data_IF_386933557761
#
_entry.id   IF_386933557761
#
_cell.length_a   1.000
_cell.length_b   1.000
_cell.length_c   1.000
_cell.angle_alpha   90.00
_cell.angle_beta   90.00
_cell.angle_gamma   90.00
#
_symmetry.space_group_name_H-M   'P 1'
#
loop_
_entity.id
_entity.type
_entity.pdbx_description
1 polymer ?
#
# COMPACT_ATOMS: atom_id res chain seq x y z
N UNK A 1 -15.41 -10.00 -25.93
CA UNK A 1 -14.53 -10.28 -26.75
C UNK A 1 -14.27 -11.40 -27.13
N UNK A 2 -14.73 -12.34 -27.71
CA UNK A 2 -14.38 -13.76 -28.35
C UNK A 2 -12.58 -13.71 -28.74
N UNK A 3 -11.91 -14.60 -28.26
CA UNK A 3 -10.52 -14.90 -28.32
C UNK A 3 -10.22 -15.49 -29.53
N UNK A 4 -10.64 -15.36 -30.91
CA UNK A 4 -10.72 -15.97 -31.67
C UNK A 4 -9.55 -16.05 -32.85
N UNK A 5 -8.48 -15.89 -32.26
CA UNK A 5 -6.96 -15.72 -32.64
C UNK A 5 -6.04 -15.82 -31.58
N UNK A 6 -6.27 -15.88 -30.56
CA UNK A 6 -5.08 -15.90 -29.35
C UNK A 6 -4.32 -17.33 -29.46
N UNK A 7 -3.45 -17.97 -29.31
CA UNK A 7 -2.92 -19.04 -28.98
C UNK A 7 -2.66 -19.82 -27.43
N UNK A 8 -3.00 -21.09 -27.58
CA UNK A 8 -2.69 -21.34 -26.33
C UNK A 8 -0.84 -22.03 -26.17
N UNK A 9 -0.55 -21.54 -24.75
CA UNK A 9 0.86 -22.29 -24.79
C UNK A 9 0.93 -22.14 -23.01
N UNK A 10 1.74 -23.08 -22.82
CA UNK A 10 2.16 -23.54 -21.45
C UNK A 10 3.22 -22.56 -21.21
N UNK A 11 3.21 -22.04 -19.92
CA UNK A 11 4.03 -20.52 -19.37
C UNK A 11 6.10 -21.10 -19.56
N UNK A 12 5.97 -22.09 -19.44
CA UNK A 12 7.71 -22.75 -19.32
C UNK A 12 7.82 -22.47 -21.07
N UNK A 13 7.32 -22.74 -22.03
CA UNK A 13 7.40 -22.67 -23.41
C UNK A 13 7.93 -21.30 -23.93
N UNK A 14 7.44 -20.25 -22.93
CA UNK A 14 7.88 -18.85 -23.64
C UNK A 14 8.62 -18.00 -22.32
N UNK A 15 8.60 -18.83 -21.10
CA UNK A 15 9.33 -17.95 -19.88
C UNK A 15 10.43 -19.09 -19.28
N UNK A 16 11.71 -18.67 -19.12
CA UNK A 16 12.22 -19.33 -17.69
C UNK A 16 12.55 -18.35 -16.23
N UNK A 17 13.22 -19.29 -15.43
CA UNK A 17 13.08 -18.59 -14.12
C UNK A 17 14.95 -18.48 -14.40
N UNK A 18 15.60 -17.37 -14.50
CA UNK A 18 16.97 -17.31 -14.40
C UNK A 18 17.43 -17.21 -12.85
N UNK A 19 18.82 -18.08 -13.27
CA UNK A 19 19.40 -18.35 -11.60
C UNK A 19 21.22 -18.19 -12.09
N UNK A 20 21.19 -16.93 -12.46
CA UNK A 20 22.63 -16.51 -13.00
C UNK A 20 23.24 -16.60 -11.39
N UNK A 21 24.04 -16.79 -10.96
CA UNK A 21 24.82 -16.53 -9.82
C UNK A 21 25.28 -14.73 -9.90
N UNK A 22 25.38 -13.85 -8.61
CA UNK A 22 25.79 -12.81 -8.69
C UNK A 22 27.02 -12.81 -8.51
N UNK A 23 28.03 -11.75 -9.47
CA UNK A 23 29.55 -11.86 -8.75
C UNK A 23 29.71 -10.44 -7.96
N UNK A 24 30.30 -10.89 -7.00
CA UNK A 24 30.28 -10.11 -5.88
C UNK A 24 31.70 -9.44 -5.51
N UNK A 25 31.92 -8.85 -6.97
CA UNK A 25 32.74 -8.18 -7.27
C UNK A 25 33.15 -6.42 -6.81
N UNK A 26 32.29 -5.81 -5.98
CA UNK A 26 31.56 -4.49 -5.87
C UNK A 26 32.30 -4.90 -4.38
N UNK A 27 32.79 -3.55 -3.50
CA UNK A 27 32.52 -3.44 -2.43
C UNK A 27 31.06 -3.46 -1.50
N UNK A 28 30.18 -2.96 -2.45
CA UNK A 28 28.89 -2.32 -2.08
C UNK A 28 27.66 -3.01 -2.78
N UNK A 29 26.90 -3.07 -2.61
CA UNK A 29 25.53 -3.81 -3.43
C UNK A 29 24.48 -3.45 -2.92
N UNK A 30 23.51 -4.08 -3.45
CA UNK A 30 21.62 -3.75 -3.07
C UNK A 30 21.52 -5.15 -3.20
N UNK A 31 20.67 -5.40 -1.90
CA UNK A 31 20.13 -6.58 -2.18
C UNK A 31 18.61 -6.55 -1.70
N UNK A 32 18.00 -7.15 -2.74
CA UNK A 32 16.69 -7.16 -2.54
C UNK A 32 15.78 -9.23 -2.05
N UNK A 33 15.19 -8.60 -0.81
CA UNK A 33 14.50 -9.41 -0.63
C UNK A 33 12.84 -9.74 -0.68
N UNK A 34 12.10 -10.35 -0.48
CA UNK A 34 10.95 -10.85 -0.82
C UNK A 34 10.33 -9.18 -0.29
N UNK A 35 10.40 -9.22 1.18
CA UNK A 35 9.96 -7.66 1.58
C UNK A 35 10.07 -6.39 0.82
N UNK A 36 11.15 -6.64 -0.11
CA UNK A 36 11.97 -5.03 -0.39
C UNK A 36 11.23 -5.11 -2.42
N UNK A 37 10.16 -6.11 -2.63
CA UNK A 37 9.11 -6.42 -3.68
C UNK A 37 7.15 -6.18 -3.32
N UNK A 38 7.10 -5.01 -3.53
CA UNK A 38 5.70 -5.23 -3.63
C UNK A 38 5.08 -4.45 -5.15
N UNK A 39 3.97 -5.16 -5.64
CA UNK A 39 2.90 -4.58 -6.53
C UNK A 39 3.45 -3.58 -7.59
N UNK A 40 4.43 -4.91 -8.33
CA UNK A 40 5.12 -3.40 -9.26
C UNK A 40 6.33 -3.01 -8.89
N UNK A 41 6.71 -3.23 -7.78
CA UNK A 41 7.84 -2.28 -7.39
C UNK A 41 9.07 -2.84 -6.30
N UNK A 42 10.12 -2.29 -6.93
CA UNK A 42 11.47 -2.72 -6.02
C UNK A 42 11.32 -1.16 -5.06
N UNK A 43 11.58 -1.82 -3.49
CA UNK A 43 11.44 -1.13 -2.86
C UNK A 43 12.27 -0.73 -1.68
N UNK A 44 13.87 -1.20 -2.07
CA UNK A 44 14.80 -1.05 -1.56
C UNK A 44 16.24 -0.92 -2.52
N UNK A 45 16.44 0.35 -2.55
CA UNK A 45 17.44 0.77 -3.35
C UNK A 45 19.20 1.28 -2.87
N UNK A 46 18.97 0.68 -1.39
CA UNK A 46 20.00 0.98 -0.57
C UNK A 46 21.55 0.59 -0.47
N UNK A 47 22.37 0.63 -0.87
CA UNK A 47 23.62 0.05 -0.75
C UNK A 47 23.92 -0.08 0.61
N UNK A 48 24.81 -1.31 0.74
CA UNK A 48 24.91 -2.17 1.57
C UNK A 48 26.57 -2.42 1.22
N UNK A 49 27.30 -2.72 2.44
CA UNK A 49 28.99 -3.42 2.41
C UNK A 49 28.63 -5.27 2.11
N UNK A 50 29.11 -5.48 1.12
CA UNK A 50 29.64 -6.73 0.90
C UNK A 50 30.41 -7.26 1.76
N UNK A 51 29.79 -7.66 2.77
CA UNK A 51 30.41 -8.76 3.95
C UNK A 51 29.24 -9.67 4.44
N UNK A 52 29.82 -11.12 4.64
CA UNK A 52 28.65 -12.04 4.94
C UNK A 52 27.67 -11.94 4.27
N UNK A 53 27.35 -11.65 2.92
CA UNK A 53 26.22 -12.06 1.63
C UNK A 53 26.42 -13.84 1.85
N UNK A 54 26.78 -14.98 2.42
CA UNK A 54 26.91 -16.30 2.13
C UNK A 54 25.42 -16.74 2.39
N UNK A 55 24.39 -16.99 1.18
CA UNK A 55 23.68 -18.26 1.45
C UNK A 55 22.26 -17.76 1.03
N UNK A 56 22.03 -16.84 1.64
CA UNK A 56 20.47 -15.97 1.46
C UNK A 56 20.41 -15.24 -0.08
N UNK A 57 21.16 -14.60 -0.41
CA UNK A 57 20.46 -13.93 -1.59
C UNK A 57 22.15 -14.09 -2.74
N UNK A 58 21.66 -14.66 -3.76
CA UNK A 58 22.29 -15.47 -5.05
C UNK A 58 21.89 -14.74 -6.65
N UNK A 59 20.86 -14.31 -6.91
CA UNK A 59 20.30 -14.29 -7.94
C UNK A 59 20.61 -12.56 -8.73
N UNK A 60 21.04 -12.25 -9.46
CA UNK A 60 21.27 -11.26 -10.43
C UNK A 60 19.90 -11.39 -11.64
N UNK A 61 19.81 -9.74 -11.71
CA UNK A 61 18.89 -9.83 -12.67
C UNK A 61 18.92 -8.60 -13.06
N UNK A 62 18.12 -8.14 -14.72
CA UNK A 62 18.39 -6.85 -15.56
C UNK A 62 17.29 -6.35 -15.66
N UNK A 63 17.51 -5.06 -16.06
CA UNK A 63 16.12 -4.30 -16.45
C UNK A 63 15.41 -5.27 -17.94
N UNK A 64 13.75 -5.22 -17.81
CA UNK A 64 12.92 -6.13 -18.13
C UNK A 64 12.72 -7.62 -17.84
N UNK A 65 13.57 -7.52 -16.60
CA UNK A 65 12.69 -9.04 -15.93
C UNK A 65 11.49 -8.65 -14.82
N UNK A 66 11.21 -9.79 -14.20
CA UNK A 66 10.04 -9.86 -13.36
C UNK A 66 10.26 -10.45 -11.83
N UNK A 67 10.32 -9.93 -10.98
CA UNK A 67 10.32 -10.47 -9.95
C UNK A 67 9.51 -10.84 -9.29
N UNK A 68 9.73 -12.34 -8.81
CA UNK A 68 8.16 -12.92 -8.52
C UNK A 68 8.26 -13.95 -7.50
N UNK A 69 7.69 -13.33 -6.09
CA UNK A 69 8.14 -14.49 -4.55
C UNK A 69 7.28 -15.85 -5.04
N UNK A 70 8.25 -16.66 -4.44
CA UNK A 70 7.86 -18.21 -4.69
C UNK A 70 6.18 -18.01 -3.50
N UNK A 71 6.51 -17.26 -1.86
CA UNK A 71 5.57 -17.49 -1.21
C UNK A 71 4.53 -16.72 -1.14
N UNK A 72 2.91 -17.00 -1.01
CA UNK A 72 1.91 -17.02 -1.19
C UNK A 72 1.83 -15.84 -1.99
N UNK A 73 1.44 -15.97 -3.12
CA UNK A 73 1.27 -15.72 -4.46
C UNK A 73 -0.09 -14.13 -4.10
N UNK A 74 -0.86 -14.76 -2.93
CA UNK A 74 -1.66 -13.60 -2.92
C UNK A 74 -1.18 -12.47 -2.59
N UNK A 75 -0.04 -12.44 -1.35
CA UNK A 75 0.76 -11.12 -0.87
C UNK A 75 1.06 -9.98 -2.12
N UNK A 76 1.12 -10.44 -3.43
CA UNK A 76 1.40 -9.57 -4.49
C UNK A 76 2.64 -9.21 -4.58
N UNK A 77 3.96 -9.84 -3.73
CA UNK A 77 4.71 -10.28 -3.92
C UNK A 77 5.86 -10.01 -5.19
N UNK A 78 5.81 -9.19 -6.30
CA UNK A 78 6.53 -9.45 -7.52
C UNK A 78 6.59 -7.74 -8.08
N UNK A 79 7.35 -7.47 -9.10
CA UNK A 79 7.92 -6.37 -9.46
C UNK A 79 8.60 -6.55 -10.71
N UNK A 80 8.17 -5.86 -11.64
CA UNK A 80 8.58 -5.16 -13.18
C UNK A 80 9.63 -4.40 -13.28
N UNK A 81 10.79 -4.87 -13.23
CA UNK A 81 12.47 -4.24 -13.20
C UNK A 81 12.91 -3.42 -14.23
N UNK A 82 12.53 -1.80 -14.43
CA UNK A 82 12.51 -0.91 -15.00
C UNK A 82 13.47 -0.47 -14.83
N UNK A 83 14.60 -0.12 -14.12
CA UNK A 83 15.54 -0.07 -13.61
C UNK A 83 16.65 -0.50 -13.73
N UNK A 84 18.44 0.05 -14.10
CA UNK A 84 19.29 -0.54 -14.44
C UNK A 84 19.76 -1.52 -13.28
N UNK A 85 19.78 -2.82 -12.92
CA UNK A 85 19.70 -3.65 -12.01
C UNK A 85 21.46 -4.69 -12.08
N UNK A 86 22.51 -3.92 -12.67
CA UNK A 86 23.77 -4.31 -12.09
C UNK A 86 24.08 -4.85 -11.04
N UNK A 87 23.93 -3.26 -9.89
CA UNK A 87 24.41 -3.80 -8.29
C UNK A 87 23.26 -4.31 -7.59
N UNK A 88 22.33 -5.10 -8.44
CA UNK A 88 21.36 -5.40 -7.62
C UNK A 88 21.43 -7.08 -7.26
N UNK A 89 20.88 -7.11 -6.11
CA UNK A 89 21.36 -9.07 -5.66
C UNK A 89 19.70 -9.40 -5.19
N UNK A 90 18.80 -10.18 -5.79
CA UNK A 90 17.98 -10.56 -5.65
C UNK A 90 17.83 -12.34 -4.69
N UNK A 91 17.21 -11.88 -3.68
CA UNK A 91 17.08 -13.43 -2.47
C UNK A 91 16.65 -14.49 -3.50
N UNK A 92 16.95 -15.84 -3.02
CA UNK A 92 16.64 -16.72 -3.49
C UNK A 92 15.21 -17.35 -3.64
N UNK A 93 14.21 -16.52 -2.39
CA UNK A 93 13.18 -16.98 -2.83
C UNK A 93 12.09 -16.23 -3.58
N UNK A 94 12.90 -15.40 -4.06
CA UNK A 94 12.58 -14.37 -5.74
C UNK A 94 12.94 -15.09 -6.80
N UNK A 95 11.55 -16.04 -7.80
CA UNK A 95 11.87 -16.14 -8.99
C UNK A 95 12.00 -15.00 -9.99
N UNK A 96 13.32 -14.71 -10.96
CA UNK A 96 13.71 -13.67 -12.06
C UNK A 96 13.20 -14.58 -13.16
N UNK A 97 12.01 -14.17 -13.63
CA UNK A 97 11.30 -14.69 -14.85
C UNK A 97 11.64 -13.65 -16.13
N UNK A 98 12.18 -14.31 -17.34
CA UNK A 98 12.37 -13.63 -18.46
C UNK A 98 11.97 -14.73 -19.75
N UNK A 99 11.31 -13.77 -20.33
CA UNK A 99 11.22 -14.29 -21.86
C UNK A 99 12.15 -15.14 -22.58
N UNK A 100 12.16 -16.20 -22.39
CA UNK A 100 12.85 -17.58 -23.54
C UNK A 100 13.07 -17.19 -24.99
N UNK A 101 12.23 -16.76 -25.74
CA UNK A 101 11.76 -16.53 -26.89
C UNK A 101 10.76 -14.97 -27.61
N UNK A 102 11.19 -14.70 -28.68
CA UNK A 102 10.03 -13.19 -29.33
C UNK A 102 8.47 -13.50 -29.81
N UNK A 103 8.15 -14.57 -28.94
CA UNK A 103 6.66 -14.91 -29.01
C UNK A 103 6.23 -13.79 -27.91
N UNK A 104 6.84 -13.69 -26.52
CA UNK A 104 6.16 -13.13 -25.83
C UNK A 104 6.95 -11.45 -25.01
N UNK A 105 6.12 -10.61 -24.82
CA UNK A 105 6.93 -9.65 -24.63
C UNK A 105 6.51 -9.75 -22.90
N UNK A 106 7.72 -9.26 -22.39
CA UNK A 106 8.19 -9.31 -20.93
C UNK A 106 7.08 -8.40 -20.27
N UNK A 107 6.58 -7.62 -20.58
CA UNK A 107 5.76 -6.36 -19.99
C UNK A 107 4.29 -6.91 -20.08
N UNK A 108 4.27 -7.12 -21.16
CA UNK A 108 2.67 -8.36 -21.16
C UNK A 108 2.76 -9.40 -20.68
N UNK A 109 4.05 -10.19 -20.68
CA UNK A 109 3.84 -11.19 -19.62
C UNK A 109 4.24 -10.53 -17.80
N UNK A 110 4.26 -9.71 -17.34
CA UNK A 110 4.11 -8.96 -16.06
C UNK A 110 2.71 -9.52 -15.86
N UNK A 111 1.89 -8.35 -16.91
CA UNK A 111 0.37 -8.67 -16.46
C UNK A 111 -0.41 -9.51 -16.79
N UNK A 112 -0.04 -10.41 -17.63
CA UNK A 112 -0.34 -12.13 -17.89
C UNK A 112 -0.09 -13.13 -15.72
N UNK A 113 0.97 -12.82 -15.57
CA UNK A 113 1.45 -13.31 -14.26
C UNK A 113 0.83 -12.51 -12.76
N UNK A 114 0.11 -11.58 -13.02
CA UNK A 114 -0.04 -9.95 -11.99
C UNK A 114 -1.84 -9.83 -11.73
N UNK A 115 -2.32 -10.59 -12.85
CA UNK A 115 -3.47 -10.07 -12.83
C UNK A 115 -4.23 -11.30 -11.31
N UNK A 116 -5.61 -10.60 -10.96
CA UNK A 116 -6.11 -11.43 -9.82
C UNK A 116 -6.88 -12.79 -9.73
N UNK A 117 -7.19 -13.26 -11.34
CA UNK A 117 -6.82 -14.41 -11.45
C UNK A 117 -5.98 -15.54 -11.73
N UNK A 118 -4.94 -14.82 -12.16
CA UNK A 118 -3.50 -15.56 -12.10
C UNK A 118 -3.19 -15.76 -10.76
N UNK A 119 -2.67 -14.50 -10.24
CA UNK A 119 -2.20 -15.18 -8.69
C UNK A 119 -3.34 -15.82 -7.82
N UNK A 120 -4.84 -16.10 -8.12
CA UNK A 120 -5.20 -16.90 -7.52
C UNK A 120 -5.39 -17.91 -7.51
N UNK A 121 -4.95 -18.46 -8.67
CA UNK A 121 -4.78 -20.20 -9.34
C UNK A 121 -3.37 -20.28 -8.68
N UNK A 122 -2.97 -19.63 -8.93
CA UNK A 122 -1.00 -19.79 -7.97
C UNK A 122 -1.30 -20.07 -6.45
N UNK A 123 -2.09 -19.01 -5.77
CA UNK A 123 -2.22 -19.29 -4.47
C UNK A 123 -2.82 -20.43 -4.21
N UNK A 124 -4.05 -20.96 -4.70
CA UNK A 124 -4.80 -22.26 -4.17
C UNK A 124 -3.32 -23.39 -4.51
N UNK A 125 -2.34 -23.50 -5.71
CA UNK A 125 -1.67 -24.57 -5.90
C UNK A 125 -0.16 -24.00 -4.82
N UNK A 126 -0.44 -23.23 -4.22
CA UNK A 126 0.37 -23.04 -2.66
C UNK A 126 0.19 -23.42 -1.73
N UNK A 127 -1.02 -23.73 -1.17
CA UNK A 127 -1.70 -24.08 -0.43
C UNK A 127 -2.40 -25.94 -0.57
N UNK A 128 -2.11 -26.22 -1.68
CA UNK A 128 -1.96 -28.16 -2.01
C UNK A 128 -0.53 -28.55 -1.59
N UNK A 129 0.23 -27.46 -1.56
CA UNK A 129 2.03 -28.29 -1.19
C UNK A 129 1.58 -28.59 0.51
N UNK A 130 2.02 -29.93 0.46
CA UNK A 130 2.82 -30.02 2.08
C UNK A 130 4.18 -29.42 2.22
N UNK A 131 3.90 -28.25 3.31
CA UNK A 131 4.59 -27.80 3.63
C UNK A 131 4.59 -26.46 5.13
N UNK A 132 5.89 -26.04 5.84
CA UNK A 132 5.28 -24.83 6.82
C UNK A 132 4.51 -23.31 6.50
N UNK A 133 4.73 -22.82 4.73
CA UNK A 133 4.30 -21.92 4.36
C UNK A 133 3.71 -22.25 3.28
N UNK A 134 2.33 -21.66 2.48
CA UNK A 134 2.09 -21.53 0.86
C UNK A 134 3.09 -21.11 0.13
N UNK A 135 3.50 -22.17 -0.80
CA UNK A 135 4.65 -22.10 -1.72
C UNK A 135 4.65 -22.30 -2.99
N UNK A 136 5.32 -21.61 -4.37
CA UNK A 136 5.24 -22.31 -5.30
C UNK A 136 6.44 -22.67 -5.82
N UNK A 137 6.78 -23.11 -7.07
CA UNK A 137 8.35 -22.71 -7.67
C UNK A 137 7.56 -22.72 -8.71
N UNK A 138 8.50 -22.23 -9.55
CA UNK A 138 9.18 -21.96 -11.30
C UNK A 138 8.12 -23.21 -11.92
N UNK A 139 8.35 -24.72 -11.56
CA UNK A 139 7.46 -25.47 -12.53
C UNK A 139 5.74 -25.13 -11.97
N UNK A 140 5.33 -25.16 -11.07
CA UNK A 140 3.93 -24.87 -10.90
C UNK A 140 3.37 -23.87 -11.96
N UNK A 141 4.23 -22.56 -11.48
CA UNK A 141 3.58 -21.55 -12.33
C UNK A 141 4.13 -21.81 -14.36
N UNK A 142 5.19 -22.35 -14.78
CA UNK A 142 5.43 -22.86 -15.94
C UNK A 142 4.73 -23.61 -16.34
N UNK A 143 3.76 -24.97 -15.75
CA UNK A 143 2.63 -25.13 -16.25
C UNK A 143 1.56 -24.78 -16.65
N UNK A 144 1.45 -23.46 -16.29
CA UNK A 144 -0.18 -23.13 -16.56
C UNK A 144 -0.22 -22.49 -17.92
N UNK A 145 -1.03 -23.15 -18.40
CA UNK A 145 -1.73 -22.45 -19.63
C UNK A 145 -2.42 -21.29 -19.74
N UNK A 146 -1.77 -20.53 -21.17
CA UNK A 146 -2.40 -19.44 -21.04
C UNK A 146 -2.62 -18.67 -22.82
N UNK A 147 -3.55 -18.24 -22.62
CA UNK A 147 -3.64 -17.61 -24.38
C UNK A 147 -3.37 -16.65 -24.70
N UNK A 148 -1.86 -16.27 -25.29
CA UNK A 148 -1.65 -15.65 -25.99
C UNK A 148 -1.61 -14.78 -27.32
N UNK A 149 -1.89 -13.33 -27.38
CA UNK A 149 -2.16 -12.77 -28.74
C UNK A 149 -0.58 -12.63 -29.48
N UNK A 150 -1.03 -11.85 -30.83
CA UNK A 150 0.16 -12.06 -31.53
C UNK A 150 1.27 -10.67 -30.81
N UNK A 151 2.18 -10.87 -31.01
CA UNK A 151 3.32 -9.45 -30.64
C UNK A 151 2.86 -8.24 -30.16
N UNK A 152 2.28 -7.74 -31.48
CA UNK A 152 2.01 -6.12 -32.26
C UNK A 152 0.57 -5.91 -31.22
N UNK A 153 -0.01 -6.62 -30.91
CA UNK A 153 -1.49 -6.61 -29.76
C UNK A 153 -0.89 -6.79 -27.87
N UNK A 154 0.11 -7.52 -27.74
CA UNK A 154 0.75 -7.79 -26.86
C UNK A 154 1.02 -6.51 -26.13
N UNK A 155 2.04 -6.17 -27.27
CA UNK A 155 2.35 -5.02 -26.86
C UNK A 155 1.76 -3.33 -26.80
N UNK A 156 1.17 -2.96 -27.55
CA UNK A 156 -0.32 -2.68 -27.49
C UNK A 156 -1.36 -2.63 -25.69
N UNK A 157 -1.48 -4.00 -25.47
CA UNK A 157 -2.01 -3.98 -24.21
C UNK A 157 -1.17 -3.66 -23.13
N UNK A 158 0.18 -4.46 -23.46
CA UNK A 158 1.15 -4.06 -21.91
C UNK A 158 1.63 -2.65 -22.25
N UNK A 159 1.38 -1.37 -23.10
CA UNK A 159 1.95 -0.15 -22.98
C UNK A 159 0.82 0.47 -22.79
N UNK A 160 -0.82 0.08 -22.85
CA UNK A 160 -1.95 0.94 -22.03
C UNK A 160 -2.06 0.87 -20.86
N UNK A 161 -1.65 -0.44 -20.33
CA UNK A 161 -1.57 -0.96 -19.26
C UNK A 161 -0.82 -0.25 -18.40
N UNK A 162 0.62 -0.46 -18.78
CA UNK A 162 1.85 0.78 -18.26
C UNK A 162 1.61 2.28 -17.87
N UNK A 163 1.37 2.79 -19.20
CA UNK A 163 0.67 4.08 -19.10
C UNK A 163 -0.38 4.37 -17.71
N UNK A 164 -1.35 3.86 -17.62
CA UNK A 164 -2.70 3.61 -16.91
C UNK A 164 -1.66 3.47 -15.30
N UNK A 165 -0.80 2.46 -15.09
CA UNK A 165 -0.14 2.37 -13.92
C UNK A 165 1.14 3.64 -13.70
N UNK A 166 1.47 4.12 -14.49
CA UNK A 166 2.51 5.14 -14.51
C UNK A 166 1.33 6.64 -13.69
N UNK A 167 0.37 6.99 -14.13
CA UNK A 167 -0.75 7.69 -14.01
C UNK A 167 -1.02 7.81 -12.86
N UNK A 168 -1.23 6.52 -12.21
CA UNK A 168 -1.92 6.32 -10.73
C UNK A 168 -0.56 6.62 -9.95
N UNK A 169 0.14 6.15 -10.38
CA UNK A 169 1.99 6.33 -9.56
C UNK A 169 2.04 7.94 -9.58
N UNK A 170 1.63 8.74 -10.76
CA UNK A 170 1.88 10.17 -10.41
C UNK A 170 0.93 10.86 -9.66
N UNK A 171 -0.38 10.54 -9.77
CA UNK A 171 -1.22 10.69 -8.55
C UNK A 171 -1.34 10.66 -7.55
N UNK A 172 -0.96 9.40 -6.72
CA UNK A 172 -0.36 9.25 -5.62
C UNK A 172 0.73 9.99 -5.09
N UNK A 173 2.24 10.43 -5.86
CA UNK A 173 3.09 11.53 -5.79
C UNK A 173 2.67 12.72 -5.19
N UNK A 174 1.19 13.06 -6.61
CA UNK A 174 0.78 14.66 -6.14
C UNK A 174 -0.11 14.11 -4.81
N UNK A 175 -0.79 13.48 -4.58
CA UNK A 175 -1.54 13.62 -2.84
C UNK A 175 -0.58 13.31 -1.97
N UNK A 176 1.00 12.97 -1.96
CA UNK A 176 1.92 13.53 -1.40
C UNK A 176 2.50 14.56 -0.69
N UNK A 177 2.50 14.91 -2.21
CA UNK A 177 3.63 16.17 -2.25
C UNK A 177 2.48 17.60 -1.62
N UNK A 178 0.67 17.10 -1.99
CA UNK A 178 -0.12 17.74 -1.49
C UNK A 178 -0.17 17.54 0.10
N UNK A 179 -0.10 16.47 0.79
CA UNK A 179 -0.27 16.30 1.76
C UNK A 179 1.09 16.69 2.35
N UNK A 180 2.44 16.86 2.54
CA UNK A 180 3.58 17.51 2.72
C UNK A 180 3.47 18.81 2.96
N UNK A 181 2.97 19.42 1.67
CA UNK A 181 2.83 21.39 1.42
C UNK A 181 2.00 21.19 2.84
N UNK A 182 0.56 20.85 3.10
CA UNK A 182 -0.73 20.74 3.74
C UNK A 182 0.21 20.86 5.12
N UNK A 183 0.99 19.87 5.25
CA UNK A 183 1.83 19.89 7.17
C UNK A 183 2.12 20.50 7.28
N UNK A 184 3.19 21.18 6.14
CA UNK A 184 4.55 22.33 6.32
C UNK A 184 3.60 23.82 6.44
N UNK A 185 2.91 24.32 5.20
CA UNK A 185 1.82 25.39 5.93
C UNK A 185 0.93 25.17 7.74
N UNK A 186 0.69 23.97 7.71
CA UNK A 186 -0.14 23.96 9.53
C UNK A 186 0.74 24.31 10.56
N UNK A 187 2.23 23.54 10.28
CA UNK A 187 3.66 24.19 11.07
C UNK A 187 3.55 25.70 11.31
N UNK A 188 3.87 26.24 9.73
CA UNK A 188 4.18 27.21 9.68
C UNK A 188 3.04 28.34 9.93
N UNK A 189 1.96 28.13 9.61
CA UNK A 189 1.04 28.74 10.83
C UNK A 189 0.63 28.62 11.76
N UNK A 190 0.36 27.58 12.41
CA UNK A 190 -0.17 26.99 13.83
C UNK A 190 1.10 26.90 14.54
N UNK A 191 2.05 26.42 14.76
CA UNK A 191 3.54 25.90 15.59
C UNK A 191 4.36 27.22 15.50
N UNK A 192 4.76 28.15 13.66
CA UNK A 192 5.82 28.87 13.69
C UNK A 192 4.91 30.28 14.05
N UNK A 193 3.69 30.24 13.93
CA UNK A 193 2.71 31.53 14.40
C UNK A 193 2.85 32.57 13.06
N UNK A 194 3.49 32.13 11.57
CA UNK A 194 3.65 33.11 10.55
C UNK A 194 2.11 32.75 9.72
N UNK A 195 1.03 32.73 10.37
CA UNK A 195 -0.15 33.05 9.47
C UNK A 195 -0.46 34.29 8.77
N UNK A 196 -1.10 34.44 8.05
CA UNK A 196 -1.13 35.57 7.27
C UNK A 196 -1.83 36.78 8.17
N UNK A 197 -1.31 38.00 8.54
CA UNK A 197 -1.90 39.10 8.83
C UNK A 197 -2.92 40.01 8.17
N UNK A 198 -3.73 41.15 8.60
CA UNK A 198 -4.35 41.64 7.39
C UNK A 198 -4.14 42.28 6.02
N UNK A 199 -2.33 42.34 5.87
CA UNK A 199 -1.80 42.52 4.60
C UNK A 199 -1.35 41.28 4.15
N UNK A 200 -1.68 39.95 4.51
CA UNK A 200 -1.24 39.28 4.20
C UNK A 200 0.61 38.58 4.36
N UNK A 201 0.98 39.29 4.89
CA UNK A 201 2.47 38.97 5.46
C UNK A 201 2.71 38.27 6.99
N UNK A 202 3.26 37.40 6.80
CA UNK A 202 3.97 36.40 7.83
C UNK A 202 3.93 37.10 9.51
N UNK A 203 2.95 36.74 10.62
CA UNK A 203 2.19 37.45 11.14
C UNK A 203 3.52 37.58 12.42
N UNK A 204 4.21 36.97 12.61
CA UNK A 204 5.40 36.70 13.84
C UNK A 204 6.89 37.48 12.90
N UNK A 205 6.75 37.35 12.09
CA UNK A 205 8.01 37.28 11.56
C UNK A 205 7.97 39.37 11.14
N UNK A 206 6.47 40.20 10.80
CA UNK A 206 6.66 41.42 10.68
C UNK A 206 5.75 41.96 11.64
N UNK A 207 6.46 41.72 13.07
CA UNK A 207 6.25 42.68 14.23
C UNK A 207 4.37 42.29 14.96
N UNK A 208 3.83 40.61 14.09
CA UNK A 208 3.08 40.40 15.35
C UNK A 208 3.02 40.24 16.82
N UNK A 209 2.20 41.00 17.58
CA UNK A 209 2.44 41.08 19.15
C UNK A 209 2.41 39.52 19.32
N UNK A 210 3.34 38.88 20.54
CA UNK A 210 3.41 37.64 21.48
C UNK A 210 3.58 37.70 22.84
N UNK A 211 2.88 37.22 23.49
CA UNK A 211 2.41 36.80 25.12
C UNK A 211 3.05 35.92 25.56
N UNK A 212 3.59 36.17 26.93
CA UNK A 212 4.10 34.66 27.40
C UNK A 212 2.99 33.70 28.01
N UNK A 213 2.78 32.71 27.80
CA UNK A 213 2.29 31.63 28.06
C UNK A 213 2.70 30.70 28.33
N UNK A 214 2.21 29.61 29.48
CA UNK A 214 3.09 28.24 29.64
C UNK A 214 3.20 27.07 28.99
N UNK A 215 2.89 27.50 27.44
CA UNK A 215 3.59 27.04 26.06
C UNK A 215 4.36 27.58 25.64
N UNK A 216 5.10 28.86 26.46
CA UNK A 216 5.70 29.30 25.78
C UNK A 216 5.40 31.09 24.95
N UNK A 217 6.12 31.63 24.29
CA UNK A 217 5.35 32.50 23.09
C UNK A 217 4.16 32.15 22.13
N UNK A 218 3.17 32.87 22.49
CA UNK A 218 1.89 32.54 21.73
C UNK A 218 1.85 34.50 21.13
N UNK A 219 0.39 33.92 20.07
CA UNK A 219 0.17 35.22 19.55
C UNK A 219 -0.62 35.77 20.11
N UNK A 220 -0.81 37.48 20.28
CA UNK A 220 -1.82 37.94 21.11
C UNK A 220 -3.29 37.69 20.78
N UNK A 221 -4.17 37.61 22.24
CA UNK A 221 -5.19 37.21 21.84
C UNK A 221 -5.60 35.75 21.43
N UNK A 222 -4.65 35.03 21.22
CA UNK A 222 -4.81 33.59 21.84
C UNK A 222 -4.40 32.76 23.28
N UNK A 223 -5.23 32.29 23.67
CA UNK A 223 -5.50 31.31 25.02
C UNK A 223 -5.30 30.30 24.96
N UNK A 224 -4.51 29.64 26.44
CA UNK A 224 -4.36 28.37 26.20
C UNK A 224 -5.28 27.36 27.28
N UNK A 225 -5.64 26.37 26.54
CA UNK A 225 -7.12 25.88 27.37
C UNK A 225 -6.76 24.32 26.74
N UNK A 226 -7.71 23.43 27.51
CA UNK A 226 -8.39 22.39 26.94
C UNK A 226 -9.11 22.17 26.30
N UNK A 227 -9.27 20.85 25.28
CA UNK A 227 -10.34 21.03 24.49
C UNK A 227 -11.20 20.52 25.38
N UNK A 228 -11.87 20.48 26.66
CA UNK A 228 -12.99 20.57 27.27
C UNK A 228 -13.46 22.14 27.34
N UNK A 229 -12.67 22.71 27.37
CA UNK A 229 -12.82 24.32 27.18
C UNK A 229 -13.63 24.87 26.20
N UNK A 230 -13.68 24.22 24.92
CA UNK A 230 -13.94 23.82 23.57
C UNK A 230 -15.28 23.00 23.34
N UNK A 231 -15.65 22.12 24.15
CA UNK A 231 -16.56 21.40 23.69
C UNK A 231 -16.49 20.26 24.49
N UNK A 232 -17.79 19.05 24.75
CA UNK A 232 -18.07 17.93 25.62
C UNK A 232 -16.88 16.91 24.98
N UNK A 233 -15.92 16.12 25.64
CA UNK A 233 -15.62 14.92 25.64
C UNK A 233 -16.21 13.60 25.91
N UNK A 234 -17.03 13.32 25.08
CA UNK A 234 -18.04 12.43 25.27
C UNK A 234 -17.36 10.83 24.94
N UNK A 235 -17.43 9.63 25.92
CA UNK A 235 -17.03 8.39 25.78
C UNK A 235 -18.12 7.76 25.13
N UNK A 236 -17.59 6.65 24.09
CA UNK A 236 -18.49 5.77 23.93
C UNK A 236 -18.98 4.36 24.54
N UNK A 237 -20.09 3.36 24.46
CA UNK A 237 -19.89 2.34 24.92
C UNK A 237 -20.31 1.49 23.69
N UNK A 238 -20.07 0.21 24.06
CA UNK A 238 -20.20 -1.39 22.99
C UNK A 238 -20.93 -1.98 23.54
N UNK A 239 -22.33 -2.26 22.98
CA UNK A 239 -23.69 -3.26 23.39
C UNK A 239 -22.98 -4.98 23.51
N UNK A 240 -23.15 -5.46 24.22
CA UNK A 240 -22.68 -7.48 24.79
C UNK A 240 -22.89 -7.69 23.32
N UNK A 241 -21.80 -8.16 22.82
CA UNK A 241 -21.46 -8.64 21.31
C UNK A 241 -22.43 -10.31 21.77
N UNK A 242 -22.42 -10.40 23.03
CA UNK A 242 -23.37 -12.12 23.39
C UNK A 242 -24.76 -12.08 23.15
N UNK A 243 -25.28 -10.56 22.72
CA UNK A 243 -27.09 -10.00 22.97
C UNK A 243 -27.08 -10.25 21.12
N UNK A 244 -27.07 -11.54 20.12
CA UNK A 244 -26.65 -10.84 19.08
C UNK A 244 -28.26 -9.72 18.58
N UNK A 245 -29.29 -9.86 19.00
CA UNK A 245 -30.33 -8.77 18.73
C UNK A 245 -30.38 -7.55 19.01
N UNK A 246 -29.21 -7.49 19.53
CA UNK A 246 -28.66 -5.73 19.87
C UNK A 246 -28.30 -5.34 18.34
N UNK A 247 -27.59 -6.16 17.40
CA UNK A 247 -27.26 -5.49 16.16
C UNK A 247 -27.74 -5.68 15.12
N UNK A 248 -27.78 -5.09 13.70
CA UNK A 248 -28.59 -5.07 12.89
C UNK A 248 -27.88 -4.74 11.77
N UNK A 249 -28.14 -4.88 10.05
CA UNK A 249 -27.46 -4.34 9.25
C UNK A 249 -28.21 -2.38 8.85
N UNK A 250 -29.77 -2.53 9.46
CA UNK A 250 -30.07 -1.21 9.40
C UNK A 250 -30.52 -0.92 10.52
N UNK A 251 -29.89 -0.21 11.43
CA UNK A 251 -30.86 0.46 12.69
C UNK A 251 -30.03 2.60 13.06
N UNK A 252 -29.90 2.05 14.45
CA UNK A 252 -29.18 3.22 14.90
C UNK A 252 -27.72 3.06 14.45
N UNK A 253 -26.67 4.17 13.21
CA UNK A 253 -25.42 4.29 13.44
C UNK A 253 -24.89 4.08 14.78
N UNK A 254 -23.91 2.58 14.48
CA UNK A 254 -22.79 3.02 15.53
C UNK A 254 -21.55 2.83 14.59
N UNK A 255 -20.25 3.71 14.89
CA UNK A 255 -18.86 3.86 14.78
C UNK A 255 -18.54 3.27 15.61
N UNK A 256 -17.06 2.00 15.32
CA UNK A 256 -16.32 1.89 15.93
C UNK A 256 -15.00 2.39 15.70
N UNK A 257 -14.09 2.26 16.49
CA UNK A 257 -12.31 2.31 15.90
C UNK A 257 -11.95 0.95 14.46
N UNK A 258 -12.67 0.31 14.35
CA UNK A 258 -12.58 -0.18 13.10
C UNK A 258 -12.72 0.20 11.87
N UNK A 259 -14.24 0.95 12.19
CA UNK A 259 -14.65 1.70 11.15
C UNK A 259 -14.07 2.77 10.81
N UNK A 260 -13.58 3.20 11.77
CA UNK A 260 -12.75 5.13 11.32
C UNK A 260 -11.10 4.44 11.21
N UNK A 261 -10.33 3.85 11.09
CA UNK A 261 -9.46 2.85 10.79
C UNK A 261 -9.07 2.81 9.23
N UNK A 262 -10.93 1.66 8.58
CA UNK A 262 -11.22 1.77 7.35
C UNK A 262 -11.62 2.65 6.56
N UNK A 263 -12.09 4.05 6.95
CA UNK A 263 -12.95 5.19 6.36
C UNK A 263 -11.28 5.61 5.90
N UNK A 264 -11.19 6.25 4.69
CA UNK A 264 -9.97 6.98 4.39
C UNK A 264 -10.53 8.49 4.02
N UNK A 265 -11.86 8.73 4.45
CA UNK A 265 -12.70 9.84 4.13
C UNK A 265 -12.58 10.69 5.44
N UNK A 266 -12.71 11.90 5.41
CA UNK A 266 -12.78 13.17 6.62
C UNK A 266 -14.29 12.70 6.92
N UNK A 267 -15.14 12.12 6.62
CA UNK A 267 -16.79 12.60 7.05
C UNK A 267 -16.95 10.78 7.22
N UNK A 268 -17.51 10.18 8.36
CA UNK A 268 -18.74 9.18 8.43
C UNK A 268 -19.87 9.10 8.81
N UNK A 269 -20.85 8.84 8.27
CA UNK A 269 -22.10 8.51 8.50
C UNK A 269 -22.52 7.02 9.66
N UNK A 270 -22.02 5.89 9.65
CA UNK A 270 -22.05 4.66 9.36
C UNK A 270 -21.05 3.62 8.97
N UNK A 271 -20.97 2.73 10.20
CA UNK A 271 -19.93 1.59 10.21
C UNK A 271 -20.72 0.14 9.51
N UNK A 272 -19.54 -0.26 9.74
CA UNK A 272 -20.30 -1.48 9.13
C UNK A 272 -21.30 -2.57 10.16
N UNK A 273 -21.75 -2.26 11.47
CA UNK A 273 -22.69 -2.61 12.07
C UNK A 273 -23.92 -1.69 12.41
N UNK A 274 -24.91 -1.54 12.45
CA UNK A 274 -25.77 -1.26 13.55
C UNK A 274 -26.05 -1.54 14.97
N UNK A 275 -27.01 -0.41 15.44
CA UNK A 275 -27.55 -1.38 16.61
C UNK A 275 -29.30 -0.79 16.73
N UNK A 276 -29.56 -1.60 17.45
CA UNK A 276 -30.82 -1.80 17.76
C UNK A 276 -31.57 -0.69 18.99
N UNK A 277 -32.67 -0.02 18.80
CA UNK A 277 -33.10 0.93 19.86
C UNK A 277 -32.88 0.21 21.07
N UNK A 278 -33.67 -0.92 20.95
CA UNK A 278 -32.84 -1.91 22.46
C UNK A 278 -32.18 -2.07 22.83
N UNK A 279 -30.96 -2.04 21.96
CA UNK A 279 -29.53 -1.85 22.47
C UNK A 279 -28.92 -0.57 23.12
N UNK A 280 -29.58 0.43 22.53
CA UNK A 280 -29.33 2.16 22.72
C UNK A 280 -30.31 2.02 23.45
N UNK A 281 -31.05 1.60 24.46
CA UNK A 281 -31.75 2.17 25.58
C UNK A 281 -31.39 1.28 26.77
N UNK A 282 -31.14 0.35 26.36
CA UNK A 282 -30.24 -0.71 27.55
C UNK A 282 -28.77 -0.93 27.49
N UNK A 283 -28.08 0.29 26.97
CA UNK A 283 -26.62 0.40 27.30
C UNK A 283 -26.54 2.24 27.26
N UNK A 284 -25.00 2.62 28.26
CA UNK A 284 -24.68 3.93 28.33
C UNK A 284 -24.04 4.39 26.65
N UNK A 285 -24.76 3.89 25.20
CA UNK A 285 -24.26 4.23 24.31
C UNK A 285 -24.87 5.86 24.16
N UNK A 286 -24.51 6.75 23.57
CA UNK A 286 -25.05 8.17 23.16
C UNK A 286 -24.89 8.09 21.84
N UNK A 287 -26.25 8.64 20.95
CA UNK A 287 -26.38 9.15 20.35
C UNK A 287 -25.62 10.39 19.90
N UNK A 288 -24.66 11.00 19.08
CA UNK A 288 -24.09 11.92 18.96
C UNK A 288 -24.54 13.02 17.33
N UNK A 289 -24.52 14.50 17.52
CA UNK A 289 -25.22 15.42 16.72
C UNK A 289 -24.20 15.15 15.47
N UNK A 290 -24.89 15.41 14.09
CA UNK A 290 -24.10 15.62 12.87
C UNK A 290 -22.99 16.50 13.05
N UNK A 291 -21.68 16.81 13.02
CA UNK A 291 -20.96 17.64 13.08
C UNK A 291 -20.01 17.45 14.10
N UNK A 292 -20.10 16.07 14.92
CA UNK A 292 -19.28 15.93 15.96
C UNK A 292 -17.63 15.31 15.49
N UNK A 293 -16.39 15.68 16.23
CA UNK A 293 -15.30 14.84 15.64
C UNK A 293 -15.03 13.49 16.44
N UNK A 294 -15.20 12.59 15.82
CA UNK A 294 -14.50 11.01 16.62
C UNK A 294 -13.14 11.22 16.60
N UNK A 295 -12.22 10.94 17.44
CA UNK A 295 -11.06 10.45 17.87
C UNK A 295 -11.27 9.17 18.65
N UNK A 296 -10.71 8.20 18.01
CA UNK A 296 -9.65 6.88 18.70
C UNK A 296 -9.16 7.07 19.87
N UNK A 297 -9.12 6.65 20.75
CA UNK A 297 -8.50 6.09 22.23
C UNK A 297 -7.97 5.00 22.39
N UNK A 298 -8.28 3.87 21.47
CA UNK A 298 -7.75 3.11 21.19
C UNK A 298 -6.86 2.67 19.89
N UNK A 299 -6.31 1.45 19.91
CA UNK A 299 -5.65 0.84 18.91
C UNK A 299 -6.48 0.79 17.82
N UNK A 300 -6.05 1.48 16.54
CA UNK A 300 -5.34 2.30 15.94
C UNK A 300 -5.60 3.55 16.41
N UNK A 301 -4.74 4.41 17.86
CA UNK A 301 -4.89 5.62 18.03
C UNK A 301 -4.81 6.51 17.20
N UNK A 302 -5.54 7.76 17.21
CA UNK A 302 -6.13 8.35 16.31
C UNK A 302 -6.49 8.45 15.09
#
# INVERSE_FOLDING_TARGET
>A
MSYNGWKEYRLDELVESVSVKHEFKKDKIILVNTSDVLEGKVLNHEYVKNKNLKGQFKKSFIKGDILYSEIRPKNKRFAFVDFDAKDYVASTKLMVLRRKNANIDNRYLYYVVTNERFISILQNLAETRSGTFPQITFNELGMQKVKIPKLKEQKAIAHILSTLDEKIEVNNRINKTLENMAQAIFKHWFVDFEFPNEEGEPYKSSGGEMVESELGMIPKGWEVGTIQDIGDVVGGATPSRKIDKYFVEKGIPWITPKDLSENKNMFISRGALDITEEAYKSTSVKKMPKGTVLFSSRAPIG
#
